data_IF_010639491258
#
_entry.id   IF_010639491258
#
_cell.length_a   1.000
_cell.length_b   1.000
_cell.length_c   1.000
_cell.angle_alpha   90.00
_cell.angle_beta   90.00
_cell.angle_gamma   90.00
#
_symmetry.space_group_name_H-M   'P 1'
#
loop_
_entity.id
_entity.type
_entity.pdbx_description
1 polymer ?
#
# COMPACT_ATOMS: atom_id res chain seq x y z
N UNK A 1 16.42 24.44 -0.78
CA UNK A 1 15.13 24.68 0.34
C UNK A 1 14.43 23.24 0.96
N UNK A 2 14.53 23.16 2.27
CA UNK A 2 14.23 22.04 3.00
C UNK A 2 12.48 22.14 2.17
N UNK A 3 11.37 21.64 2.07
CA UNK A 3 10.29 21.22 1.81
C UNK A 3 9.78 20.78 2.95
N UNK A 4 8.43 20.28 3.06
CA UNK A 4 7.37 20.19 3.53
C UNK A 4 7.35 18.48 3.73
N UNK A 5 8.00 17.61 2.67
CA UNK A 5 8.11 16.61 2.28
C UNK A 5 8.89 16.16 3.22
N UNK A 6 10.51 16.57 3.20
CA UNK A 6 11.67 16.40 3.69
C UNK A 6 11.28 16.29 5.42
N UNK A 7 10.73 16.94 5.88
CA UNK A 7 10.12 16.81 7.24
C UNK A 7 8.94 15.81 7.75
N UNK A 8 8.46 15.02 6.67
CA UNK A 8 7.81 13.80 6.97
C UNK A 8 9.06 12.76 6.84
N UNK A 9 8.69 11.95 8.29
CA UNK A 9 9.26 10.96 8.81
C UNK A 9 9.86 10.57 7.82
N UNK A 10 10.97 9.93 7.55
CA UNK A 10 12.17 9.16 7.07
C UNK A 10 10.61 7.50 6.88
N UNK A 11 9.60 7.13 6.62
CA UNK A 11 9.03 6.10 6.92
C UNK A 11 9.87 4.76 6.18
N UNK A 12 10.19 3.65 6.29
CA UNK A 12 10.69 2.81 5.78
C UNK A 12 10.03 2.05 4.84
N UNK A 13 9.14 3.42 4.20
CA UNK A 13 8.04 2.39 2.91
C UNK A 13 7.55 3.87 2.04
N UNK A 14 8.02 3.73 0.87
CA UNK A 14 7.16 4.38 -0.38
C UNK A 14 5.51 5.23 -0.29
N UNK A 15 5.07 5.65 -0.89
CA UNK A 15 3.75 5.48 -1.29
C UNK A 15 3.06 4.36 -2.34
N UNK A 16 2.05 3.73 -2.23
CA UNK A 16 1.64 2.37 -2.57
C UNK A 16 1.34 3.32 -4.10
N UNK A 17 0.85 4.01 -4.22
CA UNK A 17 0.58 4.94 -5.79
C UNK A 17 1.90 5.29 -6.64
N UNK A 18 2.88 5.20 -5.49
CA UNK A 18 4.54 5.16 -6.71
C UNK A 18 5.00 4.42 -7.46
N UNK A 19 4.39 3.19 -7.11
CA UNK A 19 4.71 2.21 -8.14
C UNK A 19 3.56 2.23 -9.20
N UNK A 20 2.43 2.73 -9.31
CA UNK A 20 1.91 2.95 -10.90
C UNK A 20 1.15 1.52 -11.19
N UNK A 21 1.28 0.97 -12.92
CA UNK A 21 0.80 -0.10 -13.45
C UNK A 21 1.68 -1.04 -12.85
N UNK A 22 2.74 -1.19 -11.97
CA UNK A 22 3.69 -2.03 -11.98
C UNK A 22 3.38 -3.19 -11.24
N UNK A 23 3.26 -4.66 -11.50
CA UNK A 23 2.63 -5.87 -11.03
C UNK A 23 3.80 -5.52 -9.70
N UNK A 24 3.27 -6.50 -8.37
CA UNK A 24 4.19 -6.69 -7.53
C UNK A 24 3.26 -8.02 -6.57
N UNK A 25 4.39 -8.51 -5.64
CA UNK A 25 4.16 -9.54 -4.95
C UNK A 25 3.78 -9.63 -3.34
N UNK A 26 3.32 -9.45 -2.76
CA UNK A 26 3.07 -8.91 -1.35
C UNK A 26 3.20 -10.00 -0.68
N UNK A 27 4.33 -10.04 -0.03
CA UNK A 27 4.96 -10.91 1.47
C UNK A 27 4.27 -10.87 3.01
N UNK A 28 4.09 -9.27 3.08
CA UNK A 28 3.31 -8.88 4.78
C UNK A 28 2.80 -7.84 4.51
N UNK A 29 1.88 -7.75 5.48
CA UNK A 29 1.14 -6.58 5.79
C UNK A 29 1.18 -5.95 7.03
N UNK A 30 1.03 -4.94 7.31
CA UNK A 30 0.97 -4.30 8.68
C UNK A 30 0.07 -3.32 9.03
N UNK A 31 -0.32 -3.20 10.05
CA UNK A 31 -1.53 -1.88 10.32
C UNK A 31 -0.68 -0.56 10.43
N UNK A 32 -0.59 0.38 9.48
CA UNK A 32 -0.24 1.54 9.35
C UNK A 32 -1.03 3.29 9.12
N UNK A 33 -1.78 2.89 10.75
CA UNK A 33 -2.83 4.54 10.70
C UNK A 33 -1.82 5.79 10.37
N UNK A 34 -2.48 6.70 9.08
CA UNK A 34 -1.53 8.06 9.32
C UNK A 34 -2.58 8.71 10.27
N UNK A 35 -2.18 9.38 11.53
CA UNK A 35 -2.53 10.19 12.52
C UNK A 35 -1.79 11.88 11.93
N UNK A 36 -3.21 12.98 11.83
CA UNK A 36 -3.13 14.06 11.81
C UNK A 36 -3.58 15.05 12.84
N UNK A 37 -2.87 15.18 14.05
CA UNK A 37 -3.57 15.59 15.20
C UNK A 37 -4.65 14.43 15.45
N UNK A 38 -5.53 14.57 16.29
CA UNK A 38 -6.45 13.79 16.66
C UNK A 38 -7.36 13.11 15.06
N UNK A 39 -6.74 13.44 14.02
CA UNK A 39 -7.59 12.74 12.90
C UNK A 39 -6.46 11.64 12.92
N UNK A 40 -7.42 10.18 12.86
CA UNK A 40 -6.43 9.03 12.40
C UNK A 40 -7.48 8.59 11.43
N UNK A 41 -6.39 8.45 10.49
CA UNK A 41 -7.03 8.00 8.95
C UNK A 41 -6.72 6.52 9.13
N UNK A 42 -7.39 5.44 8.55
CA UNK A 42 -6.98 3.99 8.51
C UNK A 42 -6.02 3.94 7.44
N UNK A 43 -4.58 3.06 7.48
CA UNK A 43 -3.77 2.87 6.67
C UNK A 43 -2.86 1.40 6.77
N UNK A 44 -2.54 0.93 6.03
CA UNK A 44 -1.44 -0.58 5.74
C UNK A 44 0.06 -0.12 5.39
N UNK A 45 0.65 -0.57 5.73
CA UNK A 45 1.69 -1.04 4.81
C UNK A 45 1.98 -2.49 5.07
N UNK A 46 2.49 -2.91 3.14
CA UNK A 46 2.41 -3.72 2.30
C UNK A 46 4.31 -4.21 2.24
N UNK A 47 5.16 -4.71 2.49
CA UNK A 47 6.38 -5.18 2.14
C UNK A 47 6.31 -6.22 0.33
N UNK A 48 6.79 -5.97 -0.46
CA UNK A 48 6.88 -6.73 -1.57
C UNK A 48 7.75 -7.79 -2.03
N UNK A 49 7.83 -8.86 -2.64
CA UNK A 49 8.74 -9.36 -3.06
C UNK A 49 9.58 -8.80 -3.80
N UNK A 50 9.41 -7.58 -4.89
CA UNK A 50 10.13 -7.05 -5.79
C UNK A 50 10.82 -5.86 -5.03
N UNK A 51 11.55 -5.36 -5.14
CA UNK A 51 11.42 -3.82 -5.05
C UNK A 51 11.88 -2.72 -6.20
N UNK A 52 11.53 -1.82 -5.92
CA UNK A 52 11.28 -0.90 -7.08
C UNK A 52 12.14 0.38 -6.95
N UNK A 53 12.36 1.29 -7.86
CA UNK A 53 13.24 2.19 -7.75
C UNK A 53 12.13 3.62 -7.66
N UNK A 54 12.43 4.30 -6.80
CA UNK A 54 10.89 5.24 -6.09
C UNK A 54 11.97 6.34 -5.97
N UNK A 55 12.06 7.85 -6.48
CA UNK A 55 13.17 9.03 -6.16
C UNK A 55 14.17 8.89 -6.32
N UNK A 56 14.70 7.59 -6.66
CA UNK A 56 16.45 7.03 -6.75
C UNK A 56 16.57 6.37 -5.09
N UNK A 57 15.87 5.78 -4.80
CA UNK A 57 15.81 5.22 -3.40
C UNK A 57 15.26 3.25 -3.93
N UNK A 58 15.83 2.60 -3.68
CA UNK A 58 15.14 1.05 -3.95
C UNK A 58 14.32 0.70 -2.97
N UNK A 59 12.67 0.84 -2.95
CA UNK A 59 12.05 0.53 -2.18
C UNK A 59 10.99 -0.62 -2.08
N UNK A 60 10.54 -1.59 -1.21
CA UNK A 60 10.35 -2.36 -1.08
C UNK A 60 8.62 -2.65 -0.15
N UNK A 61 8.68 -1.34 0.17
CA UNK A 61 7.43 -1.11 1.20
C UNK A 61 6.71 -0.10 0.98
N UNK A 62 5.58 -0.52 1.01
CA UNK A 62 4.71 0.77 0.47
C UNK A 62 3.53 0.91 1.52
N UNK A 63 3.04 2.03 1.34
CA UNK A 63 1.91 2.54 2.59
C UNK A 63 0.77 3.27 1.78
N UNK A 64 -0.43 2.79 2.13
CA UNK A 64 -1.69 3.11 1.42
C UNK A 64 -2.70 3.74 2.81
N UNK A 65 -3.65 4.91 2.64
CA UNK A 65 -4.61 4.98 3.45
C UNK A 65 -6.16 4.69 2.42
N UNK A 66 -5.76 3.97 1.03
CA UNK A 66 -6.70 4.00 0.13
C UNK A 66 -7.67 3.27 0.51
N UNK A 67 -8.92 3.62 1.16
CA UNK A 67 -9.97 2.58 1.59
C UNK A 67 -10.09 1.59 0.90
N UNK A 68 -10.38 1.27 -0.60
CA UNK A 68 -11.10 -0.26 -0.71
C UNK A 68 -9.79 -1.13 -0.55
N UNK A 69 -8.12 -0.66 -1.07
CA UNK A 69 -7.21 -1.81 -0.87
C UNK A 69 -7.24 -1.59 0.54
N UNK A 70 -7.10 -0.85 1.95
CA UNK A 70 -7.08 -0.91 2.93
C UNK A 70 -8.33 -2.04 3.63
N UNK A 71 -9.65 -1.92 3.32
CA UNK A 71 -10.64 -2.84 3.50
C UNK A 71 -10.50 -4.51 2.69
N UNK A 72 -9.68 -4.46 1.59
CA UNK A 72 -9.80 -6.00 1.30
C UNK A 72 -8.49 -6.52 2.19
N UNK A 73 -7.62 -5.87 2.80
CA UNK A 73 -6.34 -6.17 3.99
C UNK A 73 -6.66 -6.05 5.09
N UNK A 74 -8.33 -5.88 5.81
CA UNK A 74 -8.45 -6.28 6.73
C UNK A 74 -9.38 -7.32 6.64
N UNK A 75 -9.48 -8.50 5.88
CA UNK A 75 -9.74 -10.10 5.68
C UNK A 75 -8.39 -10.50 6.68
N UNK A 76 -8.92 -11.50 7.77
CA UNK A 76 -8.12 -11.73 8.85
C UNK A 76 -7.58 -12.88 8.34
N UNK A 77 -8.29 -13.81 7.51
CA UNK A 77 -7.74 -14.83 6.56
C UNK A 77 -6.49 -14.69 6.41
N UNK A 78 -6.53 -13.23 5.00
CA UNK A 78 -6.01 -13.29 3.71
C UNK A 78 -4.46 -12.53 4.89
N UNK A 79 -4.69 -11.72 5.87
CA UNK A 79 -3.57 -11.53 6.71
C UNK A 79 -2.94 -12.72 7.47
N UNK A 80 -3.64 -14.07 7.75
CA UNK A 80 -3.11 -14.86 8.24
C UNK A 80 -2.26 -15.80 7.34
N UNK A 81 -2.53 -16.13 6.22
CA UNK A 81 -2.12 -16.88 5.06
C UNK A 81 -0.85 -16.39 4.51
N UNK A 82 -0.82 -14.56 4.60
CA UNK A 82 0.20 -14.12 4.48
C UNK A 82 1.77 -13.60 5.21
N UNK A 83 1.23 -13.53 6.61
CA UNK A 83 2.18 -13.03 7.13
C UNK A 83 2.59 -14.14 8.45
N UNK A 84 1.40 -15.41 8.65
CA UNK A 84 1.48 -16.48 9.29
C UNK A 84 2.18 -17.44 8.60
N UNK A 85 1.26 -18.04 7.35
CA UNK A 85 1.49 -19.15 7.06
C UNK A 85 2.54 -19.15 5.87
N UNK A 86 2.66 -17.31 5.65
CA UNK A 86 3.67 -17.36 4.06
C UNK A 86 3.75 -17.60 3.20
N UNK A 87 2.36 -17.49 2.48
CA UNK A 87 1.59 -17.39 1.41
C UNK A 87 1.55 -16.26 0.78
N UNK A 88 2.35 -16.17 -0.22
CA UNK A 88 2.65 -14.19 -0.76
C UNK A 88 0.99 -14.52 -1.31
N UNK A 89 0.69 -13.53 -1.83
CA UNK A 89 -0.43 -12.70 -2.46
C UNK A 89 0.29 -11.94 -3.79
N UNK A 90 -0.19 -12.31 -4.77
CA UNK A 90 0.07 -11.84 -6.28
C UNK A 90 0.48 -13.06 -7.51
N UNK A 91 0.61 -12.43 -8.84
CA UNK A 91 0.98 -11.03 -8.85
C UNK A 91 -0.69 -10.00 -8.74
N UNK A 92 -0.22 -8.78 -8.17
CA UNK A 92 -1.06 -8.43 -8.18
C UNK A 92 -0.79 -6.33 -8.65
N UNK A 93 -1.80 -5.86 -9.18
CA UNK A 93 -1.41 -4.16 -9.48
C UNK A 93 -2.23 -3.22 -8.97
N UNK A 94 -1.93 -2.00 -8.74
CA UNK A 94 -3.05 -1.19 -8.79
C UNK A 94 -3.80 -0.41 -10.01
N UNK A 95 -4.85 -0.23 -9.73
CA UNK A 95 -6.16 -0.15 -11.06
C UNK A 95 -6.91 1.67 -10.61
N UNK A 96 -6.89 2.23 -11.67
CA UNK A 96 -8.28 3.04 -11.33
C UNK A 96 -9.25 2.54 -12.39
N UNK A 97 -9.93 2.41 -10.75
CA UNK A 97 -11.68 1.66 -11.43
C UNK A 97 -13.02 3.26 -10.91
N UNK A 98 -13.84 2.97 -11.80
CA UNK A 98 -14.92 3.41 -11.80
C UNK A 98 -16.05 3.33 -11.06
N UNK A 99 -16.28 3.76 -9.73
CA UNK A 99 -17.63 2.74 -8.88
C UNK A 99 -18.68 3.20 -9.62
N UNK A 100 -19.97 2.48 -9.15
CA UNK A 100 -21.06 2.75 -9.61
C UNK A 100 -21.96 4.37 -9.81
N UNK A 101 -21.40 5.17 -8.70
CA UNK A 101 -21.33 6.44 -8.58
C UNK A 101 -21.14 7.13 -9.47
N UNK A 102 -20.08 6.80 -10.48
CA UNK A 102 -19.21 7.67 -11.34
C UNK A 102 -18.07 8.38 -10.58
N UNK A 103 -17.75 8.04 -9.15
CA UNK A 103 -16.32 8.62 -8.94
C UNK A 103 -15.04 7.64 -9.09
N UNK A 104 -13.93 8.01 -9.16
CA UNK A 104 -12.66 7.08 -9.53
C UNK A 104 -12.48 6.88 -8.01
N UNK A 105 -11.45 5.49 -8.03
CA UNK A 105 -11.16 4.70 -6.99
C UNK A 105 -9.93 4.06 -7.36
N UNK A 106 -9.20 3.80 -6.46
CA UNK A 106 -8.34 2.62 -6.51
C UNK A 106 -8.36 1.57 -6.28
N UNK A 107 -7.81 0.31 -6.76
CA UNK A 107 -8.44 -0.62 -6.36
C UNK A 107 -6.99 -1.97 -7.07
N UNK A 108 -6.94 -2.75 -5.82
CA UNK A 108 -5.79 -3.99 -5.90
C UNK A 108 -6.51 -5.25 -7.14
N UNK A 109 -6.13 -5.58 -7.84
CA UNK A 109 -6.64 -6.50 -8.78
C UNK A 109 -5.31 -7.63 -9.11
N UNK A 110 -5.56 -9.20 -9.61
CA UNK A 110 -4.92 -10.02 -9.93
C UNK A 110 -4.20 -9.71 -11.32
N UNK A 111 -3.38 -10.39 -11.76
CA UNK A 111 -2.58 -10.25 -13.10
C UNK A 111 -2.34 -11.47 -13.59
#
# INVERSE_FOLDING_TARGET
MATLADYQTTGDSASLAKIGDKSFTVTFIEDSNYTQGEEVTKGIKITTKESFEIEGKQENKFHTTRVAIVQKFNNEKLRDDINNKKIPLGPVKCVSEKSASGKNFFNLVDV
#
